data_IF_447947184578
#
_entry.id   IF_447947184578
#
_cell.length_a   1.000
_cell.length_b   1.000
_cell.length_c   1.000
_cell.angle_alpha   90.00
_cell.angle_beta   90.00
_cell.angle_gamma   90.00
#
_symmetry.space_group_name_H-M   'P 1'
#
loop_
_entity.id
_entity.type
_entity.pdbx_description
1 polymer ?
#
# COMPACT_ATOMS: atom_id res chain seq x y z
N UNK A 1 10.68 -32.45 3.70
CA UNK A 1 10.40 -32.17 2.94
C UNK A 1 9.36 -30.85 2.37
N UNK A 2 9.68 -29.80 1.72
CA UNK A 2 9.38 -28.28 1.95
C UNK A 2 8.05 -28.55 0.71
N UNK A 3 6.68 -28.54 2.18
CA UNK A 3 5.40 -28.67 1.61
C UNK A 3 5.19 -27.38 0.92
N UNK A 4 5.58 -26.33 0.67
CA UNK A 4 5.80 -25.16 0.34
C UNK A 4 5.79 -24.92 -1.04
N UNK A 5 5.14 -24.82 -1.80
CA UNK A 5 5.21 -24.31 -3.16
C UNK A 5 5.14 -22.74 -3.75
N UNK A 6 6.27 -21.50 -3.97
CA UNK A 6 5.53 -20.76 -4.01
C UNK A 6 4.65 -20.18 -5.46
N UNK A 7 4.70 -20.88 -6.46
CA UNK A 7 3.73 -20.71 -7.01
C UNK A 7 2.34 -20.78 -7.08
N UNK A 8 2.13 -21.33 -6.04
CA UNK A 8 0.67 -21.44 -5.49
C UNK A 8 0.11 -20.34 -4.50
N UNK A 9 1.41 -19.41 -3.93
CA UNK A 9 0.78 -18.12 -3.36
C UNK A 9 1.07 -16.95 -4.37
N UNK A 10 1.52 -17.18 -5.58
CA UNK A 10 1.27 -16.60 -6.40
C UNK A 10 0.35 -16.51 -7.25
N UNK A 11 -0.46 -17.74 -7.29
CA UNK A 11 -2.13 -17.27 -7.87
C UNK A 11 -2.79 -16.10 -7.21
N UNK A 12 -2.45 -15.86 -5.59
CA UNK A 12 -3.70 -14.72 -4.86
C UNK A 12 -3.07 -13.70 -5.75
N UNK A 13 -4.19 -12.92 -6.16
CA UNK A 13 -4.59 -11.79 -6.85
C UNK A 13 -4.36 -10.75 -6.04
N UNK A 14 -3.74 -9.79 -6.20
CA UNK A 14 -3.56 -8.31 -5.67
C UNK A 14 -3.66 -7.11 -6.11
N UNK A 15 -4.68 -6.23 -5.94
CA UNK A 15 -3.76 -4.84 -6.62
C UNK A 15 -2.41 -4.46 -6.34
N UNK A 16 -2.17 -2.94 -6.91
CA UNK A 16 -0.91 -2.16 -6.11
C UNK A 16 -1.36 -0.88 -5.84
N UNK A 17 -0.73 -0.70 -4.61
CA UNK A 17 -1.30 0.68 -3.80
C UNK A 17 -0.41 1.31 -3.14
N UNK A 18 -0.50 2.23 -2.89
CA UNK A 18 -0.05 3.09 -2.18
C UNK A 18 -0.55 3.63 -0.51
N UNK A 19 0.07 3.13 0.33
CA UNK A 19 -0.93 3.80 1.64
C UNK A 19 0.03 4.71 2.13
N UNK A 20 -1.06 5.48 2.65
CA UNK A 20 0.05 6.55 3.26
C UNK A 20 -0.72 7.46 4.35
N UNK A 21 0.07 8.24 5.15
CA UNK A 21 -0.39 8.41 6.55
C UNK A 21 0.67 10.29 6.96
N UNK A 22 0.07 10.91 7.37
CA UNK A 22 0.52 11.85 7.97
C UNK A 22 0.57 11.80 9.67
N UNK A 23 1.72 12.00 10.81
CA UNK A 23 2.01 12.30 12.11
C UNK A 23 2.56 13.29 12.32
N UNK A 24 2.51 14.15 13.24
CA UNK A 24 3.04 15.65 13.79
C UNK A 24 4.05 16.10 12.45
N UNK A 25 3.01 16.59 11.59
CA UNK A 25 3.19 17.04 10.51
C UNK A 25 4.06 16.43 8.91
N UNK A 26 4.67 15.24 9.35
CA UNK A 26 5.60 14.03 8.53
C UNK A 26 4.67 13.24 8.02
N UNK A 27 4.64 13.72 6.40
CA UNK A 27 3.66 12.77 5.66
C UNK A 27 4.86 11.61 4.76
N UNK A 28 4.20 10.35 4.56
CA UNK A 28 4.87 9.06 4.26
C UNK A 28 3.82 8.36 3.70
N UNK A 29 4.71 7.35 2.90
CA UNK A 29 3.70 6.16 2.54
C UNK A 29 4.76 4.99 1.77
N UNK A 30 4.43 4.06 1.22
CA UNK A 30 4.98 3.06 0.99
C UNK A 30 3.84 2.65 -0.32
N UNK A 31 4.19 1.73 -1.20
CA UNK A 31 4.06 0.85 -2.01
C UNK A 31 3.28 -0.54 -1.34
N UNK A 32 2.18 -1.02 -1.17
CA UNK A 32 1.51 -2.48 -0.67
C UNK A 32 0.67 -2.58 -1.85
N UNK A 33 0.40 -3.88 -1.67
CA UNK A 33 -0.47 -5.19 -2.11
C UNK A 33 -1.58 -5.87 -1.43
N UNK A 34 -1.09 -6.18 -0.26
CA UNK A 34 -1.60 -6.94 0.77
C UNK A 34 -2.73 -6.10 1.62
N UNK A 35 -3.87 -5.58 0.59
CA UNK A 35 -4.55 -5.04 1.25
C UNK A 35 -6.48 -5.83 0.76
N UNK A 36 -7.27 -5.70 1.59
CA UNK A 36 -8.59 -6.15 0.90
C UNK A 36 -9.45 -5.29 2.11
N UNK A 37 -11.05 -5.52 1.39
CA UNK A 37 -11.92 -5.16 2.39
C UNK A 37 -12.53 -6.29 3.08
N UNK A 38 -12.58 -5.86 4.24
CA UNK A 38 -13.06 -7.58 5.28
C UNK A 38 -14.76 -7.24 5.37
N UNK A 39 -15.08 -5.82 5.85
CA UNK A 39 -16.83 -6.40 5.68
C UNK A 39 -17.83 -4.71 5.15
N UNK A 40 -19.11 -5.27 5.02
CA UNK A 40 -19.63 -4.01 4.04
C UNK A 40 -20.60 -3.50 5.15
N UNK A 41 -21.05 -3.70 6.60
CA UNK A 41 -21.33 -2.47 7.14
C UNK A 41 -20.60 -2.79 8.94
N UNK A 42 -19.81 -1.50 9.14
CA UNK A 42 -19.14 -0.80 8.90
C UNK A 42 -18.28 -1.21 7.98
N UNK A 43 -17.90 -0.46 6.60
CA UNK A 43 -17.08 -0.72 5.69
C UNK A 43 -15.80 -1.03 6.43
N UNK A 44 -15.06 -2.23 6.24
CA UNK A 44 -13.41 -2.25 7.13
C UNK A 44 -13.03 -2.74 5.67
N UNK A 45 -11.96 -2.51 6.30
CA UNK A 45 -10.22 -2.80 5.04
C UNK A 45 -9.62 -3.19 6.29
N UNK A 46 -8.63 -4.12 5.83
CA UNK A 46 -7.56 -4.52 6.23
C UNK A 46 -5.78 -4.59 5.35
N UNK A 47 -4.79 -3.92 6.25
CA UNK A 47 -3.42 -3.57 5.52
C UNK A 47 -2.60 -3.88 6.29
N UNK A 48 -1.72 -4.96 5.39
CA UNK A 48 -0.26 -5.87 5.95
C UNK A 48 0.64 -4.96 5.61
N UNK A 49 1.24 -4.42 6.63
CA UNK A 49 2.30 -3.75 6.44
C UNK A 49 3.78 -4.43 7.68
N UNK A 50 4.57 -4.18 7.33
CA UNK A 50 6.02 -4.59 7.26
C UNK A 50 6.47 -4.12 8.53
N UNK A 51 6.80 -4.89 10.06
CA UNK A 51 6.88 -3.45 10.88
C UNK A 51 8.08 -2.72 11.16
N UNK A 52 9.19 -2.99 10.04
CA UNK A 52 10.38 -1.99 10.34
C UNK A 52 9.88 -0.81 9.14
N UNK A 53 9.02 -0.81 8.79
CA UNK A 53 8.87 0.43 7.82
C UNK A 53 8.27 1.57 8.29
N UNK A 54 8.95 2.85 7.88
CA UNK A 54 8.29 4.05 8.50
C UNK A 54 7.06 4.32 8.87
N UNK A 55 6.62 3.80 7.28
CA UNK A 55 5.34 3.93 7.14
C UNK A 55 4.02 3.16 8.35
N UNK A 56 4.52 1.93 8.36
CA UNK A 56 3.93 1.35 9.52
C UNK A 56 3.90 2.03 11.21
N UNK A 57 5.35 2.61 11.38
CA UNK A 57 5.64 3.43 12.85
C UNK A 57 4.19 4.74 12.43
N UNK A 58 4.41 5.70 11.35
CA UNK A 58 3.89 6.60 11.50
C UNK A 58 2.34 5.95 11.24
N UNK A 59 1.53 4.54 10.70
CA UNK A 59 0.21 4.72 10.78
C UNK A 59 -0.35 3.93 12.43
N UNK A 60 0.91 3.48 13.26
CA UNK A 60 0.30 3.51 14.32
C UNK A 60 -0.03 4.24 15.62
N UNK A 61 1.10 5.43 15.38
CA UNK A 61 0.95 6.33 16.45
C UNK A 61 -0.37 7.41 15.66
N UNK A 62 -0.68 7.67 14.18
CA UNK A 62 -1.48 8.11 13.61
C UNK A 62 -3.14 7.82 13.66
N UNK A 63 -3.28 6.27 14.03
CA UNK A 63 -4.07 5.96 14.30
C UNK A 63 -4.91 5.61 12.43
N UNK A 64 -4.61 6.42 11.29
CA UNK A 64 -5.18 6.87 10.08
C UNK A 64 -4.32 6.60 9.00
N UNK A 65 -5.09 5.82 8.15
CA UNK A 65 -4.08 6.05 6.63
C UNK A 65 -5.07 6.31 5.48
N UNK A 66 -4.57 7.00 4.18
CA UNK A 66 -4.96 6.58 3.06
C UNK A 66 -4.38 5.83 2.23
N UNK A 67 -5.27 5.28 1.15
CA UNK A 67 -5.01 4.18 -0.07
C UNK A 67 -5.28 4.82 -0.79
N UNK A 68 -4.00 4.92 -1.69
CA UNK A 68 -4.25 5.16 -3.66
C UNK A 68 -4.17 4.18 -4.46
N UNK A 69 -5.48 3.81 -5.24
CA UNK A 69 -5.32 2.92 -6.12
C UNK A 69 -4.70 2.83 -7.30
N UNK A 70 -3.61 2.51 -7.80
CA UNK A 70 -2.68 2.68 -8.68
C UNK A 70 -3.46 2.52 -10.37
N UNK A 71 -3.34 2.61 -11.22
CA UNK A 71 -3.78 2.59 -12.33
C UNK A 71 -2.10 1.71 -13.33
N UNK A 72 -2.64 0.92 -14.30
CA UNK A 72 -1.75 0.04 -14.73
C UNK A 72 -0.52 0.67 -15.53
N UNK A 73 -0.91 2.11 -16.19
CA UNK A 73 -0.36 2.65 -17.14
C UNK A 73 1.54 3.56 -15.77
N UNK A 74 0.89 3.21 -14.87
CA UNK A 74 1.69 3.68 -14.23
C UNK A 74 3.37 3.46 -14.18
N UNK A 75 3.91 4.51 -14.09
CA UNK A 75 6.00 4.37 -14.42
C UNK A 75 6.59 3.54 -13.05
N UNK A 76 7.24 2.25 -13.63
CA UNK A 76 8.02 2.17 -12.45
C UNK A 76 9.38 2.81 -11.63
N UNK A 77 9.56 3.42 -12.12
CA UNK A 77 10.48 4.80 -11.29
C UNK A 77 9.17 5.60 -10.67
N UNK A 78 8.20 5.99 -10.80
CA UNK A 78 7.17 6.41 -9.72
C UNK A 78 6.85 5.32 -9.07
N UNK A 79 6.63 3.90 -9.42
CA UNK A 79 6.59 2.95 -8.10
C UNK A 79 7.73 2.91 -7.08
N UNK A 80 9.09 3.38 -7.67
CA UNK A 80 10.19 3.07 -6.58
C UNK A 80 10.27 3.91 -5.69
N UNK A 81 9.56 5.73 -6.04
CA UNK A 81 9.36 6.35 -5.20
C UNK A 81 8.93 5.92 -3.39
N UNK A 82 7.66 5.35 -3.21
CA UNK A 82 7.29 4.67 -2.55
C UNK A 82 7.63 3.25 -2.44
N UNK A 83 8.14 2.14 -3.04
CA UNK A 83 8.73 0.74 -3.01
C UNK A 83 9.86 0.86 -2.65
N UNK A 84 11.20 2.08 -2.74
CA UNK A 84 12.57 1.54 -2.52
C UNK A 84 13.11 2.57 -2.10
N UNK A 85 12.50 3.84 -1.50
CA UNK A 85 12.76 4.63 -0.58
C UNK A 85 12.70 4.70 0.72
N UNK A 86 13.49 4.92 1.61
CA UNK A 86 13.32 5.18 3.37
C UNK A 86 12.51 6.37 3.60
N UNK A 87 11.56 6.44 4.02
CA UNK A 87 11.01 7.91 4.43
C UNK A 87 11.54 8.96 5.15
N UNK A 88 12.55 7.73 6.07
CA UNK A 88 13.56 8.82 7.33
C UNK A 88 14.14 9.61 6.28
N UNK A 89 14.93 9.30 5.70
CA UNK A 89 16.06 9.89 4.77
C UNK A 89 15.72 10.89 3.19
N UNK A 90 14.51 10.47 2.83
CA UNK A 90 13.75 10.61 1.49
C UNK A 90 12.19 11.36 1.89
N UNK A 91 12.31 12.40 1.57
CA UNK A 91 10.58 13.29 1.52
C UNK A 91 9.87 12.88 0.43
N UNK A 92 9.34 11.78 0.22
CA UNK A 92 8.61 11.04 -0.86
C UNK A 92 7.71 12.06 -1.26
N UNK A 93 6.75 12.37 -0.19
CA UNK A 93 5.54 13.40 -0.77
C UNK A 93 5.96 15.08 -1.79
N UNK A 94 7.65 15.48 -1.69
CA UNK A 94 8.27 16.70 -2.62
C UNK A 94 8.36 15.69 -3.48
N UNK A 95 8.10 14.65 -4.30
CA UNK A 95 8.53 13.61 -5.73
C UNK A 95 7.00 13.63 -6.10
N UNK A 96 6.08 13.87 -5.82
CA UNK A 96 4.74 13.38 -6.54
C UNK A 96 3.51 14.46 -5.81
N UNK A 97 2.51 14.55 -6.88
CA UNK A 97 1.37 15.55 -6.50
C UNK A 97 0.24 14.69 -5.46
N UNK A 98 0.08 15.30 -4.50
CA UNK A 98 -0.95 14.79 -3.52
C UNK A 98 -2.12 15.56 -3.32
N UNK A 99 -3.06 15.61 -2.38
CA UNK A 99 -4.22 16.86 -2.03
C UNK A 99 -4.38 16.16 -0.57
N UNK A 100 -4.70 16.81 0.39
CA UNK A 100 -4.95 16.58 1.67
C UNK A 100 -6.96 15.97 1.48
N UNK A 101 -7.07 15.04 1.62
CA UNK A 101 -8.45 14.55 1.56
C UNK A 101 -8.91 15.07 2.96
N UNK A 102 -10.44 14.60 2.76
CA UNK A 102 -11.52 15.24 3.40
C UNK A 102 -11.19 14.73 4.83
N UNK A 103 -10.64 13.90 5.14
CA UNK A 103 -10.52 13.31 6.95
C UNK A 103 -8.87 14.18 7.01
N UNK A 104 -8.27 14.87 6.33
CA UNK A 104 -6.83 15.72 7.03
C UNK A 104 -5.47 14.75 6.01
N UNK A 105 -5.96 13.61 5.65
CA UNK A 105 -5.14 12.87 5.08
C UNK A 105 -4.12 12.87 4.16
N UNK A 106 -3.18 12.64 3.78
CA UNK A 106 -2.39 12.58 2.67
C UNK A 106 -2.56 11.87 1.35
N UNK A 107 -3.21 12.16 0.08
CA UNK A 107 -3.82 11.32 -0.40
C UNK A 107 -2.82 11.38 -1.96
N UNK A 108 -2.15 10.35 -2.33
CA UNK A 108 -1.31 10.78 -3.91
C UNK A 108 -2.07 10.42 -5.26
N UNK A 109 -2.03 11.59 -5.84
CA UNK A 109 -3.13 11.78 -7.32
C UNK A 109 -2.89 10.96 -8.68
N UNK A 110 -1.07 11.42 -8.19
CA UNK A 110 -0.33 10.57 -9.47
C UNK A 110 -0.59 9.77 -9.42
N UNK A 111 -1.18 8.93 -11.13
CA UNK A 111 -1.41 7.71 -11.16
C UNK A 111 -2.49 6.87 -10.80
N UNK A 112 -3.28 7.75 -9.72
CA UNK A 112 -4.40 7.58 -8.85
C UNK A 112 -5.54 7.20 -9.72
N UNK A 113 -6.65 6.01 -9.32
CA UNK A 113 -8.19 5.76 -10.13
C UNK A 113 -8.70 6.05 -8.89
N UNK A 114 -8.60 5.70 -7.57
CA UNK A 114 -9.40 6.23 -6.80
C UNK A 114 -8.53 5.99 -5.35
N UNK A 115 -9.30 6.91 -4.34
CA UNK A 115 -8.66 6.86 -2.74
C UNK A 115 -9.44 6.96 -2.21
N UNK A 116 -9.05 6.29 -0.86
CA UNK A 116 -9.31 5.58 0.68
C UNK A 116 -9.20 6.26 1.60
N UNK A 117 -10.00 6.51 2.36
CA UNK A 117 -9.51 7.21 3.79
C UNK A 117 -9.96 6.30 4.95
N UNK A 118 -8.75 6.32 6.05
CA UNK A 118 -9.28 5.03 6.84
C UNK A 118 -8.88 4.81 8.10
N UNK A 119 -9.63 5.07 9.12
CA UNK A 119 -9.58 4.66 10.83
C UNK A 119 -9.39 3.45 11.57
N UNK A 120 -8.23 3.77 11.86
CA UNK A 120 -7.32 2.11 12.43
C UNK A 120 -8.14 1.93 13.69
N UNK A 121 -8.83 0.38 13.48
CA UNK A 121 -9.77 -0.11 14.85
C UNK A 121 -8.42 -0.86 15.61
N UNK A 122 -8.28 -1.76 14.68
CA UNK A 122 -7.16 -2.50 15.50
C UNK A 122 -6.12 -3.12 14.77
N UNK A 123 -4.55 -3.34 15.42
CA UNK A 123 -3.68 -3.90 14.73
C UNK A 123 -2.98 -5.25 15.67
N UNK A 124 -2.62 -6.19 14.73
CA UNK A 124 -2.21 -7.46 15.52
C UNK A 124 -1.07 -7.44 14.93
N UNK A 125 -0.20 -8.14 15.49
CA UNK A 125 1.29 -8.56 15.12
C UNK A 125 1.27 -9.88 14.26
N UNK A 126 1.87 -9.68 13.19
CA UNK A 126 2.10 -11.09 12.75
C UNK A 126 3.38 -11.59 12.31
N UNK A 127 3.90 -12.06 13.04
CA UNK A 127 5.73 -12.07 12.68
C UNK A 127 6.31 -10.74 12.48
N UNK A 128 6.69 -10.56 11.17
CA UNK A 128 7.59 -9.64 10.60
C UNK A 128 6.38 -8.36 10.07
N UNK A 129 4.96 -8.38 9.99
CA UNK A 129 4.43 -7.41 9.36
C UNK A 129 2.88 -7.36 10.69
N UNK A 130 2.49 -6.45 10.61
CA UNK A 130 1.22 -5.74 11.63
C UNK A 130 0.10 -5.74 10.37
N UNK A 131 -0.44 -6.20 11.30
CA UNK A 131 -2.09 -6.12 10.22
C UNK A 131 -2.91 -5.21 10.83
N UNK A 132 -3.11 -4.03 9.88
CA UNK A 132 -4.19 -2.99 10.57
C UNK A 132 -5.42 -3.37 9.83
N UNK A 133 -6.53 -3.75 10.96
CA UNK A 133 -7.72 -3.27 10.75
C UNK A 133 -8.78 -2.24 10.71
N UNK A 134 -8.88 -1.33 9.68
CA UNK A 134 -9.29 0.40 9.62
C UNK A 134 -11.08 0.17 8.85
N UNK A 135 -11.69 1.22 9.65
CA UNK A 135 -12.94 1.77 9.33
C UNK A 135 -12.81 2.57 7.98
N UNK A 136 -13.40 2.52 6.75
CA UNK A 136 -13.75 3.61 6.02
C UNK A 136 -14.03 4.83 6.47
N UNK A 137 -13.31 6.09 6.18
CA UNK A 137 -14.21 7.28 6.34
C UNK A 137 -14.49 8.21 5.08
N UNK A 138 -13.54 7.93 4.70
CA UNK A 138 -13.82 8.54 3.41
C UNK A 138 -13.50 7.57 1.91
N UNK A 139 -14.36 7.38 0.99
CA UNK A 139 -13.80 6.86 -0.71
C UNK A 139 -14.31 7.93 -1.64
N UNK A 140 -13.10 7.67 -3.00
CA UNK A 140 -13.73 8.60 -4.13
C UNK A 140 -13.06 7.75 -5.43
N UNK A 141 -13.85 8.16 -6.21
CA UNK A 141 -13.43 7.51 -7.76
C UNK A 141 -12.52 9.08 -8.05
N UNK A 142 -11.40 8.70 -8.32
CA UNK A 142 -10.53 9.92 -8.90
C UNK A 142 -10.84 10.51 -10.60
N UNK A 143 -10.50 9.18 -11.36
CA UNK A 143 -10.67 8.79 -12.51
C UNK A 143 -11.14 7.23 -13.00
N UNK A 144 -11.66 7.46 -14.13
CA UNK A 144 -11.65 6.23 -14.56
C UNK A 144 -10.18 5.67 -15.15
N UNK A 145 -10.20 3.98 -15.53
CA UNK A 145 -9.37 3.18 -15.86
C UNK A 145 -8.95 2.23 -15.24
N UNK A 146 -7.93 1.36 -15.54
CA UNK A 146 -7.71 -0.27 -15.15
C UNK A 146 -6.71 -0.01 -14.10
N UNK A 147 -7.04 -0.76 -12.88
CA UNK A 147 -6.33 -1.00 -12.12
C UNK A 147 -4.80 -1.51 -12.00
N UNK A 148 -3.57 -1.64 -11.71
CA UNK A 148 -2.44 -2.23 -11.51
C UNK A 148 -2.98 -3.56 -11.01
N UNK A 149 -2.84 -4.56 -11.15
CA UNK A 149 -3.15 -5.96 -10.71
C UNK A 149 -1.23 -6.26 -10.32
N UNK A 150 -1.06 -6.91 -8.89
CA UNK A 150 0.45 -7.26 -9.00
C UNK A 150 1.02 -8.22 -9.63
N UNK A 151 0.05 -9.17 -10.40
CA UNK A 151 0.94 -9.94 -11.49
C UNK A 151 1.28 -9.38 -12.78
N UNK A 152 1.09 -8.17 -12.98
CA UNK A 152 0.96 -7.14 -14.16
C UNK A 152 2.51 -6.54 -13.92
N UNK A 153 2.25 -5.94 -12.60
CA UNK A 153 4.06 -5.44 -12.10
C UNK A 153 4.95 -6.52 -12.08
N UNK A 154 4.46 -7.76 -12.02
CA UNK A 154 5.66 -8.94 -12.12
C UNK A 154 6.43 -9.25 -13.50
N UNK A 155 5.03 -10.04 -14.36
CA UNK A 155 5.17 -10.26 -15.98
C UNK A 155 5.23 -9.20 -16.50
N UNK A 156 4.31 -7.99 -16.56
CA UNK A 156 4.27 -6.96 -17.24
C UNK A 156 5.93 -6.01 -17.48
N UNK A 157 5.67 -5.39 -16.07
CA UNK A 157 6.84 -4.57 -15.79
C UNK A 157 8.41 -4.95 -15.25
N UNK A 158 8.04 -6.01 -15.27
CA UNK A 158 9.55 -7.21 -14.75
C UNK A 158 10.23 -6.72 -13.14
N UNK A 159 9.31 -6.10 -12.84
CA UNK A 159 9.24 -4.84 -11.43
C UNK A 159 10.18 -5.89 -9.98
N UNK A 160 10.77 -5.76 -9.30
CA UNK A 160 10.95 -6.51 -7.77
C UNK A 160 10.10 -6.30 -6.78
N UNK A 161 9.52 -7.26 -6.34
CA UNK A 161 8.81 -6.58 -5.08
C UNK A 161 10.01 -6.21 -3.85
N UNK A 162 9.79 -5.33 -2.94
CA UNK A 162 10.56 -4.82 -2.06
C UNK A 162 10.83 -5.65 -0.98
N UNK A 163 11.74 -5.81 -0.66
CA UNK A 163 12.39 -7.27 0.08
C UNK A 163 11.70 -7.28 1.85
N UNK A 164 10.90 -6.13 1.69
CA UNK A 164 10.01 -5.78 3.02
C UNK A 164 7.92 -6.16 2.75
N UNK A 165 8.01 -6.35 1.11
CA UNK A 165 6.62 -7.09 0.76
C UNK A 165 6.34 -8.55 1.18
N UNK A 166 5.01 -8.70 1.29
CA UNK A 166 4.20 -9.64 2.08
C UNK A 166 4.78 -10.95 0.87
N UNK A 167 4.62 -10.02 -0.49
CA UNK A 167 5.42 -10.89 -1.98
C UNK A 167 6.59 -11.13 -1.99
N UNK A 168 7.36 -10.98 -0.98
CA UNK A 168 8.86 -10.50 -1.71
C UNK A 168 9.40 -12.02 -1.99
N UNK A 169 9.01 -13.52 -1.17
CA UNK A 169 9.09 -14.22 -1.45
C UNK A 169 8.98 -14.77 -3.14
N UNK A 170 8.28 -14.11 -3.93
CA UNK A 170 8.14 -14.58 -5.14
C UNK A 170 9.35 -13.98 -6.30
N UNK A 171 10.32 -13.06 -5.30
CA UNK A 171 11.72 -12.93 -6.19
C UNK A 171 12.53 -14.09 -7.01
N UNK A 172 12.06 -14.89 -5.79
CA UNK A 172 13.15 -16.74 -5.97
C UNK A 172 12.53 -17.08 -7.02
N UNK A 173 11.14 -16.83 -7.68
CA UNK A 173 10.48 -17.33 -9.28
C UNK A 173 11.50 -17.13 -10.26
N UNK A 174 12.10 -16.11 -10.45
CA UNK A 174 12.76 -15.20 -11.19
C UNK A 174 13.92 -16.58 -11.97
#
# INVERSE_FOLDING_TARGET
>A
MNSIDPRALFSLSYGVYILSTEFEGKKNGQIINALIQVTSDPICIAACLHKDNYTTELVEKSRRFSVSVLEESVPLKFIGIFGFHCGRDFDKFNACSYITGSTGLPVVTDFTLASVEAKVLSVIDVYTHKLFIAQVEAAKALKEGKPLLYADYHSIKKGKSPEKAPSSIFNVLK
#
